data_IF_047425311769
#
_entry.id   IF_047425311769
#
_cell.length_a   1.000
_cell.length_b   1.000
_cell.length_c   1.000
_cell.angle_alpha   90.00
_cell.angle_beta   90.00
_cell.angle_gamma   90.00
#
_symmetry.space_group_name_H-M   'P 1'
#
loop_
_entity.id
_entity.type
_entity.pdbx_description
1 polymer ?
#
# COMPACT_ATOMS: atom_id res chain seq x y z
N UNK A 1 58.71 41.85 25.56
CA UNK A 1 57.53 42.25 25.94
C UNK A 1 56.84 43.11 25.53
N UNK A 2 56.92 42.24 23.54
CA UNK A 2 55.66 41.54 23.05
C UNK A 2 54.42 42.23 23.57
N UNK A 3 53.61 42.85 22.78
CA UNK A 3 53.16 42.39 21.83
C UNK A 3 52.59 42.82 20.38
N UNK A 4 52.20 42.80 19.38
CA UNK A 4 52.25 43.68 17.72
C UNK A 4 50.54 43.31 17.97
N UNK A 5 49.30 43.72 17.68
CA UNK A 5 48.23 43.59 16.98
C UNK A 5 47.60 44.85 16.62
N UNK A 6 47.26 45.12 15.35
CA UNK A 6 46.32 45.52 14.42
C UNK A 6 44.43 45.01 15.21
N UNK A 7 44.09 46.42 15.15
CA UNK A 7 42.47 46.65 15.25
C UNK A 7 42.53 46.93 14.13
N UNK A 8 41.81 46.50 13.03
CA UNK A 8 41.26 46.72 11.59
C UNK A 8 39.63 47.32 11.77
N UNK A 9 39.96 48.17 10.66
CA UNK A 9 38.13 48.50 10.38
C UNK A 9 36.69 47.68 10.54
N UNK A 10 35.76 48.13 11.08
CA UNK A 10 34.82 47.84 11.06
C UNK A 10 34.39 47.30 9.32
N UNK A 11 33.81 46.47 9.22
CA UNK A 11 32.92 46.32 8.19
C UNK A 11 31.27 45.44 8.44
N UNK A 12 30.74 45.75 9.26
CA UNK A 12 29.52 45.36 9.74
C UNK A 12 28.40 44.59 8.30
N UNK A 13 29.11 42.92 8.57
CA UNK A 13 28.31 42.60 7.51
C UNK A 13 26.53 42.20 8.47
N UNK A 14 25.50 42.92 7.46
CA UNK A 14 24.29 42.72 7.95
C UNK A 14 24.06 41.93 7.40
N UNK A 15 24.27 40.23 8.58
CA UNK A 15 23.84 39.20 8.90
C UNK A 15 22.40 39.50 9.73
N UNK A 16 21.47 39.10 9.02
CA UNK A 16 20.32 38.97 9.84
C UNK A 16 20.06 38.34 10.61
N UNK A 17 20.58 38.16 12.33
CA UNK A 17 20.78 36.90 13.05
C UNK A 17 19.51 35.91 13.08
N UNK A 18 18.76 35.03 12.16
CA UNK A 18 17.66 34.30 12.36
C UNK A 18 17.93 33.91 13.49
N UNK A 19 16.92 34.44 15.03
CA UNK A 19 17.38 33.89 16.01
C UNK A 19 16.03 32.40 16.11
N UNK A 20 17.19 31.56 15.82
CA UNK A 20 16.83 29.97 15.92
C UNK A 20 16.43 29.80 17.55
N UNK A 21 15.05 29.45 17.62
CA UNK A 21 14.58 29.81 19.21
C UNK A 21 14.06 27.72 19.31
N UNK A 22 15.86 27.53 19.57
CA UNK A 22 15.73 25.66 19.93
C UNK A 22 14.72 25.70 20.88
N UNK A 23 13.37 25.11 21.15
CA UNK A 23 12.38 24.67 21.79
C UNK A 23 13.13 23.39 21.78
N UNK A 24 13.01 22.93 23.50
CA UNK A 24 13.36 21.69 24.00
C UNK A 24 11.73 20.73 23.55
N UNK A 25 12.05 19.42 22.82
CA UNK A 25 11.06 18.51 22.62
C UNK A 25 10.19 18.43 23.45
N UNK A 26 9.36 18.20 23.81
CA UNK A 26 8.13 17.54 24.98
C UNK A 26 8.22 15.96 24.55
N UNK A 27 9.11 15.66 25.12
CA UNK A 27 9.73 14.47 24.55
C UNK A 27 8.23 13.26 25.39
N UNK A 28 7.56 13.36 25.68
CA UNK A 28 6.31 12.58 25.81
C UNK A 28 4.98 12.53 25.12
N UNK A 29 4.76 14.19 24.95
CA UNK A 29 3.65 14.01 23.76
C UNK A 29 4.40 13.88 22.26
N UNK A 30 5.61 14.22 22.04
CA UNK A 30 6.23 14.30 20.83
C UNK A 30 6.17 12.67 20.68
N UNK A 31 6.66 11.80 21.41
CA UNK A 31 6.38 10.06 21.17
C UNK A 31 4.88 9.63 21.17
N UNK A 32 3.95 9.65 21.50
CA UNK A 32 2.38 9.04 21.48
C UNK A 32 2.19 9.83 19.76
N UNK A 33 2.31 11.09 19.73
CA UNK A 33 2.53 11.55 18.01
C UNK A 33 3.16 10.91 17.47
N UNK A 34 4.17 10.42 17.22
CA UNK A 34 5.60 9.52 16.45
C UNK A 34 4.95 8.23 16.32
N UNK A 35 4.21 7.49 17.66
CA UNK A 35 3.70 6.14 17.16
C UNK A 35 2.41 6.33 16.69
N UNK A 36 1.42 7.57 16.35
CA UNK A 36 0.36 7.35 15.44
C UNK A 36 0.73 7.88 14.24
N UNK A 37 1.99 8.69 14.02
CA UNK A 37 2.32 8.80 12.55
C UNK A 37 3.26 7.30 11.73
N UNK A 38 3.95 6.45 12.67
CA UNK A 38 4.19 5.48 12.23
C UNK A 38 2.80 4.55 12.13
N UNK A 39 1.83 4.32 12.89
CA UNK A 39 0.35 3.51 12.46
C UNK A 39 -0.35 4.15 11.43
N UNK A 40 0.04 5.40 10.63
CA UNK A 40 -0.56 5.70 9.24
C UNK A 40 0.17 4.95 8.43
N UNK A 41 1.57 5.40 8.27
CA UNK A 41 2.77 4.99 7.65
C UNK A 41 2.86 3.59 7.46
N UNK A 42 2.67 2.53 8.39
CA UNK A 42 2.62 1.30 8.33
C UNK A 42 0.82 0.52 8.21
N UNK A 43 0.13 1.42 8.24
CA UNK A 43 -1.11 0.86 7.45
C UNK A 43 -1.27 1.13 5.78
N UNK A 44 -0.27 2.18 5.76
CA UNK A 44 -0.32 2.28 4.33
C UNK A 44 0.24 1.39 3.38
N UNK A 45 1.72 1.45 4.33
CA UNK A 45 2.65 0.42 3.71
C UNK A 45 2.18 -1.50 3.83
N UNK A 46 1.14 -1.58 4.60
CA UNK A 46 0.00 -3.09 4.45
C UNK A 46 -0.69 -2.87 3.59
N UNK A 47 -1.23 -1.55 3.16
CA UNK A 47 -2.23 -2.21 2.07
C UNK A 47 -1.54 -1.98 0.60
N UNK A 48 -0.67 -1.34 0.38
CA UNK A 48 0.36 -1.40 -0.67
C UNK A 48 0.50 -2.87 -0.58
N UNK A 49 1.49 -3.47 0.31
CA UNK A 49 1.84 -4.73 0.14
C UNK A 49 0.49 -5.78 -0.06
N UNK A 50 -0.17 -5.70 0.11
CA UNK A 50 -1.39 -6.58 0.02
C UNK A 50 -2.44 -6.61 -1.49
N UNK A 51 -2.06 -5.09 -2.39
CA UNK A 51 -2.33 -4.83 -3.47
C UNK A 51 -1.30 -5.63 -3.85
N UNK A 52 0.27 -5.57 -3.89
CA UNK A 52 1.39 -6.38 -4.92
C UNK A 52 0.83 -7.34 -4.29
N UNK A 53 0.95 -8.45 -3.31
CA UNK A 53 0.36 -9.74 -3.65
C UNK A 53 -0.92 -9.98 -4.00
N UNK A 54 -1.94 -9.49 -4.01
CA UNK A 54 -3.44 -9.42 -5.03
C UNK A 54 -2.84 -9.98 -6.70
N UNK A 55 -1.89 -8.48 -6.90
CA UNK A 55 -1.27 -8.34 -8.32
C UNK A 55 -0.72 -10.03 -8.63
N UNK A 56 0.13 -10.18 -7.60
CA UNK A 56 1.10 -11.27 -7.94
C UNK A 56 0.32 -12.68 -8.11
N UNK A 57 -0.20 -12.87 -7.32
CA UNK A 57 -1.70 -13.98 -7.25
C UNK A 57 -2.36 -13.87 -8.57
N UNK A 58 -3.06 -13.17 -8.98
CA UNK A 58 -3.45 -13.14 -10.27
C UNK A 58 -2.73 -13.57 -11.42
N UNK A 59 -1.94 -12.74 -11.50
CA UNK A 59 -0.78 -13.30 -12.35
C UNK A 59 -0.32 -14.64 -12.16
N UNK A 60 0.15 -15.03 -11.03
CA UNK A 60 0.74 -16.33 -11.07
C UNK A 60 -0.48 -17.47 -11.34
N UNK A 61 -1.34 -17.34 -11.23
CA UNK A 61 -2.48 -18.09 -11.62
C UNK A 61 -2.59 -18.17 -13.56
N UNK A 62 -2.08 -17.56 -14.09
CA UNK A 62 -2.45 -17.20 -15.34
C UNK A 62 -0.57 -17.85 -16.53
N UNK A 63 0.50 -17.34 -15.62
CA UNK A 63 1.98 -17.79 -16.19
C UNK A 63 2.92 -18.81 -15.09
N UNK A 64 3.04 -19.96 -16.55
CA UNK A 64 4.30 -20.98 -16.69
C UNK A 64 5.31 -20.38 -17.31
N UNK A 65 5.31 -18.77 -17.83
CA UNK A 65 6.10 -18.07 -19.00
C UNK A 65 5.91 -16.59 -19.00
N UNK A 66 6.07 -15.93 -17.96
CA UNK A 66 6.45 -14.70 -17.96
C UNK A 66 7.86 -14.36 -17.13
N UNK A 67 8.39 -13.10 -17.65
CA UNK A 67 9.64 -12.75 -16.88
C UNK A 67 9.32 -11.85 -15.47
N UNK A 68 9.33 -12.07 -14.26
CA UNK A 68 9.02 -10.61 -13.28
C UNK A 68 9.70 -9.56 -13.45
N UNK A 69 8.76 -8.47 -13.55
CA UNK A 69 8.36 -7.85 -13.76
C UNK A 69 8.72 -6.87 -12.43
N UNK A 70 10.66 -6.23 -13.06
CA UNK A 70 11.00 -5.98 -11.96
C UNK A 70 10.85 -5.04 -10.34
N UNK A 71 11.40 -4.72 -9.22
CA UNK A 71 11.34 -4.15 -7.96
C UNK A 71 9.79 -3.66 -8.20
N UNK A 72 9.23 -4.17 -7.16
CA UNK A 72 7.44 -3.52 -7.21
C UNK A 72 7.54 -2.17 -6.35
N UNK A 73 8.33 -2.18 -5.70
CA UNK A 73 8.51 -1.22 -4.75
C UNK A 73 8.78 0.40 -5.08
N UNK A 74 9.29 0.46 -6.22
CA UNK A 74 9.38 1.90 -6.92
C UNK A 74 8.09 2.20 -7.57
N UNK A 75 6.69 1.71 -7.96
CA UNK A 75 5.76 2.16 -8.49
C UNK A 75 4.79 2.85 -7.74
N UNK A 76 4.48 4.00 -8.14
CA UNK A 76 3.73 5.02 -7.70
C UNK A 76 2.07 3.78 -7.59
N UNK A 77 1.56 4.71 -6.31
CA UNK A 77 0.23 4.09 -6.07
C UNK A 77 -0.85 3.69 -7.23
N UNK A 78 -1.21 4.80 -7.68
CA UNK A 78 -2.22 4.70 -8.68
C UNK A 78 -1.85 3.39 -10.02
N UNK A 79 -0.42 3.35 -10.48
CA UNK A 79 0.59 2.49 -11.41
C UNK A 79 -0.10 1.25 -11.02
N UNK A 80 -0.30 0.54 -9.31
CA UNK A 80 -0.06 -0.31 -9.10
C UNK A 80 -2.11 -0.81 -9.06
N UNK A 81 -2.53 0.28 -8.78
CA UNK A 81 -4.33 0.03 -9.04
C UNK A 81 -4.35 -0.24 -10.26
N UNK A 82 -4.11 0.51 -10.92
CA UNK A 82 -4.12 0.12 -12.73
C UNK A 82 -3.62 -1.46 -12.85
N UNK A 83 -2.12 -1.94 -12.46
CA UNK A 83 -2.05 -2.97 -13.12
C UNK A 83 -2.98 -3.82 -12.21
N UNK A 84 -3.45 -3.64 -11.05
CA UNK A 84 -4.41 -4.64 -10.22
C UNK A 84 -5.85 -4.72 -11.05
N UNK A 85 -6.41 -3.70 -11.66
CA UNK A 85 -7.30 -3.79 -12.63
C UNK A 85 -7.63 -5.10 -13.63
N UNK A 86 -6.29 -4.02 -14.23
CA UNK A 86 -5.67 -4.88 -15.73
C UNK A 86 -5.74 -6.89 -14.98
N UNK A 87 -5.14 -7.04 -14.31
CA UNK A 87 -4.72 -8.37 -13.52
C UNK A 87 -6.21 -8.92 -13.55
N UNK A 88 -7.19 -8.74 -12.68
CA UNK A 88 -8.54 -8.66 -12.40
C UNK A 88 -9.31 -8.97 -13.46
N UNK A 89 -9.32 -8.33 -14.46
CA UNK A 89 -9.76 -9.09 -15.72
C UNK A 89 -9.37 -9.77 -15.92
N UNK A 90 -8.10 -9.90 -16.89
CA UNK A 90 -7.36 -11.11 -17.63
C UNK A 90 -7.49 -12.06 -16.15
N UNK A 91 -7.78 -12.13 -15.27
CA UNK A 91 -7.83 -13.51 -14.48
C UNK A 91 -9.69 -13.79 -14.05
N UNK A 92 -10.74 -12.93 -15.21
CA UNK A 92 -11.47 -13.11 -15.19
C UNK A 92 -12.38 -12.96 -13.71
N UNK A 93 -12.07 -12.33 -12.67
CA UNK A 93 -12.69 -12.15 -11.20
C UNK A 93 -13.51 -12.21 -11.18
N UNK A 94 -14.33 -12.95 -10.37
CA UNK A 94 -15.87 -13.47 -10.11
C UNK A 94 -16.28 -12.03 -10.07
N UNK A 95 -15.89 -11.37 -8.85
CA UNK A 95 -16.65 -10.14 -8.64
C UNK A 95 -16.00 -8.98 -8.75
N UNK A 96 -15.94 -8.69 -10.05
CA UNK A 96 -15.19 -7.51 -11.13
C UNK A 96 -15.99 -6.43 -10.14
N UNK A 97 -16.99 -5.84 -10.34
CA UNK A 97 -17.90 -4.30 -10.34
C UNK A 97 -17.13 -4.17 -8.61
N UNK A 98 -17.49 -5.19 -7.72
CA UNK A 98 -17.10 -4.93 -6.37
C UNK A 98 -15.51 -4.46 -6.40
N UNK A 99 -14.87 -5.50 -6.64
CA UNK A 99 -12.89 -5.06 -7.12
C UNK A 99 -12.94 -3.58 -7.73
N UNK A 100 -13.31 -3.21 -8.48
CA UNK A 100 -13.36 -1.91 -9.12
C UNK A 100 -13.67 -0.98 -8.29
N UNK A 101 -15.09 -0.95 -7.49
CA UNK A 101 -15.42 0.14 -6.38
C UNK A 101 -14.10 0.14 -5.47
N UNK A 102 -13.91 -1.26 -5.01
CA UNK A 102 -12.38 -0.81 -4.02
C UNK A 102 -11.40 -0.18 -4.95
N UNK A 103 -11.43 -0.35 -5.15
CA UNK A 103 -10.18 -0.16 -6.45
C UNK A 103 -9.90 1.70 -5.64
N UNK A 104 -11.02 2.27 -6.87
CA UNK A 104 -11.66 3.71 -6.64
C UNK A 104 -11.32 4.22 -5.17
N UNK A 105 -12.29 3.76 -4.37
CA UNK A 105 -11.41 4.26 -3.23
C UNK A 105 -10.55 3.93 -2.61
N UNK A 106 -9.95 3.19 -3.20
CA UNK A 106 -8.12 2.84 -2.36
C UNK A 106 -7.34 3.82 -3.15
N UNK A 107 -7.81 4.03 -4.80
CA UNK A 107 -6.96 5.36 -5.04
C UNK A 107 -7.35 6.51 -3.54
N UNK A 108 -8.01 6.84 -3.30
CA UNK A 108 -7.53 7.89 -2.51
C UNK A 108 -6.81 7.79 -1.06
N UNK A 109 -6.01 6.75 -0.95
CA UNK A 109 -5.11 5.84 -0.07
C UNK A 109 -4.15 6.93 0.51
N UNK A 110 -3.29 7.54 -0.55
CA UNK A 110 -2.42 8.62 -0.31
C UNK A 110 -2.87 9.96 0.23
N UNK A 111 -3.82 10.08 0.20
CA UNK A 111 -4.50 11.28 0.63
C UNK A 111 -4.56 11.20 2.60
N UNK A 112 -5.03 9.97 2.69
CA UNK A 112 -4.77 9.45 4.04
C UNK A 112 -3.47 9.16 4.77
N UNK A 113 -2.55 9.15 3.82
CA UNK A 113 -1.32 9.16 4.06
C UNK A 113 -0.69 10.25 4.33
N UNK A 114 -1.12 11.47 3.52
CA UNK A 114 -0.44 12.75 3.48
C UNK A 114 -1.04 13.68 4.50
N UNK A 115 -1.79 13.03 5.26
CA UNK A 115 -2.01 13.84 6.74
C UNK A 115 -0.93 13.63 7.91
N UNK A 116 0.02 13.44 7.35
CA UNK A 116 1.27 13.31 8.00
C UNK A 116 1.93 14.49 7.90
N UNK A 117 2.05 14.97 6.84
CA UNK A 117 2.51 16.21 6.21
C UNK A 117 1.87 17.48 6.33
N UNK A 118 0.65 17.58 6.75
CA UNK A 118 -0.03 18.71 6.62
C UNK A 118 0.61 19.66 7.83
N UNK A 119 1.02 20.90 7.25
CA UNK A 119 1.75 22.05 7.95
C UNK A 119 1.03 23.18 8.68
N UNK A 120 1.15 22.97 9.64
CA UNK A 120 0.28 24.28 10.51
C UNK A 120 -1.31 24.72 10.29
N UNK A 121 -2.79 24.04 11.26
CA UNK A 121 -2.05 23.11 12.12
C UNK A 121 -1.36 21.93 11.72
N UNK A 122 -0.55 21.36 12.75
CA UNK A 122 -0.18 19.71 12.26
C UNK A 122 -1.86 19.37 12.41
N UNK A 123 -1.81 17.98 11.54
CA UNK A 123 -2.92 17.45 12.10
C UNK A 123 -2.76 16.24 13.47
N UNK A 124 -4.24 16.65 13.76
CA UNK A 124 -4.67 16.38 15.53
C UNK A 124 -4.35 14.89 15.62
N UNK A 125 -4.21 14.32 16.86
CA UNK A 125 -4.43 12.97 17.04
C UNK A 125 -5.47 12.08 16.33
N UNK A 126 -6.79 12.94 16.48
CA UNK A 126 -7.67 12.29 16.58
C UNK A 126 -7.98 11.84 14.69
N UNK A 127 -6.95 12.93 13.83
CA UNK A 127 -7.32 12.70 12.29
C UNK A 127 -6.16 12.31 12.26
N UNK A 128 -4.81 11.47 12.50
CA UNK A 128 -4.10 10.42 12.37
C UNK A 128 -4.50 9.28 12.69
N UNK A 129 -5.75 9.28 13.88
CA UNK A 129 -5.95 7.99 14.31
C UNK A 129 -7.32 7.30 13.00
N UNK A 130 -8.08 8.31 12.78
CA UNK A 130 -8.98 8.50 11.62
C UNK A 130 -8.23 7.85 10.37
N UNK A 131 -7.60 8.76 9.90
CA UNK A 131 -6.45 7.98 8.72
C UNK A 131 -5.90 6.54 8.60
N UNK A 132 -5.19 6.39 9.86
CA UNK A 132 -4.71 4.80 9.99
C UNK A 132 -6.27 3.76 10.02
N UNK A 133 -7.09 3.95 10.59
CA UNK A 133 -8.40 3.35 10.58
C UNK A 133 -9.20 2.87 9.48
N UNK A 134 -9.35 4.29 8.27
CA UNK A 134 -9.56 4.41 6.92
C UNK A 134 -8.94 3.42 6.08
N UNK A 135 -7.40 3.73 6.05
CA UNK A 135 -6.60 2.39 5.76
C UNK A 135 -6.61 1.18 5.62
N UNK A 136 -6.79 0.67 7.46
CA UNK A 136 -6.60 -0.65 7.47
C UNK A 136 -8.17 -1.09 7.07
N UNK A 137 -9.69 -0.27 6.93
CA UNK A 137 -11.10 -0.62 6.49
C UNK A 137 -10.53 -1.47 5.00
N UNK A 138 -9.69 -0.31 4.28
CA UNK A 138 -9.61 -0.12 2.67
C UNK A 138 -8.99 -1.83 2.90
N UNK A 139 -7.77 -2.40 3.76
CA UNK A 139 -6.47 -2.90 3.80
C UNK A 139 -7.73 -4.38 3.57
N UNK A 140 -8.55 -4.47 4.44
CA UNK A 140 -9.30 -5.59 4.97
C UNK A 140 -10.44 -5.58 4.00
N UNK A 141 -10.57 -4.58 3.47
CA UNK A 141 -12.10 -5.00 2.30
C UNK A 141 -10.92 -5.77 1.14
N UNK A 142 -10.30 -4.77 0.52
CA UNK A 142 -9.00 -5.84 -0.39
C UNK A 142 -9.06 -6.65 -0.23
N UNK A 143 -8.56 -7.44 1.21
CA UNK A 143 -7.94 -9.06 0.97
C UNK A 143 -9.46 -9.41 1.30
N UNK A 144 -10.61 -9.53 2.30
CA UNK A 144 -11.90 -9.90 2.08
C UNK A 144 -12.28 -10.14 0.41
N UNK A 145 -11.99 -9.21 -0.74
CA UNK A 145 -12.16 -9.72 -1.92
C UNK A 145 -11.23 -10.77 -2.57
N UNK A 146 -10.42 -10.22 -2.59
CA UNK A 146 -9.44 -11.67 -3.04
C UNK A 146 -9.55 -12.98 -1.91
N UNK A 147 -9.69 -13.17 -0.75
CA UNK A 147 -9.67 -14.41 -0.06
C UNK A 147 -10.99 -14.81 -0.62
N UNK A 148 -12.19 -14.27 -1.09
CA UNK A 148 -13.59 -14.58 -2.07
C UNK A 148 -13.33 -14.95 -2.82
N UNK A 149 -12.59 -15.04 -3.65
CA UNK A 149 -12.15 -14.69 -5.01
C UNK A 149 -11.45 -16.50 -5.21
N UNK A 150 -10.30 -16.18 -4.34
CA UNK A 150 -9.60 -17.70 -3.51
C UNK A 150 -10.34 -18.72 -3.53
N UNK A 151 -11.04 -19.08 -2.62
CA UNK A 151 -11.93 -19.62 -1.84
C UNK A 151 -12.82 -20.29 -2.93
N UNK A 152 -13.85 -19.22 -3.86
CA UNK A 152 -14.70 -19.67 -4.90
C UNK A 152 -13.83 -20.14 -6.11
N UNK A 153 -12.76 -20.30 -6.39
CA UNK A 153 -11.68 -20.95 -7.25
C UNK A 153 -11.21 -21.71 -7.29
N UNK A 154 -11.03 -22.32 -5.83
CA UNK A 154 -10.96 -23.71 -5.04
C UNK A 154 -11.97 -24.99 -4.85
N UNK A 155 -13.39 -24.19 -4.44
CA UNK A 155 -14.55 -24.62 -4.70
C UNK A 155 -14.67 -25.15 -5.83
N UNK A 156 -14.43 -24.83 -7.20
CA UNK A 156 -14.89 -25.07 -8.49
C UNK A 156 -13.86 -26.41 -8.75
N UNK A 157 -12.21 -26.39 -8.59
CA UNK A 157 -11.55 -26.94 -9.08
C UNK A 157 -11.75 -28.25 -8.66
N UNK A 158 -12.35 -28.17 -7.16
CA UNK A 158 -12.44 -29.30 -5.62
C UNK A 158 -13.91 -30.50 -6.82
N UNK A 159 -14.50 -29.68 -7.63
CA UNK A 159 -15.54 -30.43 -8.43
C UNK A 159 -15.47 -30.89 -9.34
N UNK A 160 -14.43 -30.75 -10.47
CA UNK A 160 -13.97 -31.06 -11.52
C UNK A 160 -13.02 -32.62 -11.26
N UNK A 161 -12.84 -33.27 -9.97
CA UNK A 161 -11.67 -34.72 -10.27
C UNK A 161 -12.59 -35.41 -10.65
N UNK A 162 -14.15 -35.52 -9.94
CA UNK A 162 -14.57 -37.15 -10.25
C UNK A 162 -15.41 -37.02 -11.67
N UNK A 163 -15.48 -35.80 -12.43
CA UNK A 163 -16.31 -36.12 -13.82
C UNK A 163 -14.92 -36.84 -14.51
N UNK A 164 -13.80 -36.87 -14.16
CA UNK A 164 -13.11 -36.99 -15.20
C UNK A 164 -12.43 -38.84 -15.25
N UNK A 165 -12.76 -39.66 -14.10
CA UNK A 165 -12.34 -41.12 -13.78
C UNK A 165 -13.40 -41.69 -14.30
N UNK A 166 -14.85 -41.71 -14.57
CA UNK A 166 -15.64 -42.75 -15.50
C UNK A 166 -15.23 -43.67 -16.54
N UNK A 167 -14.50 -44.53 -16.50
CA UNK A 167 -14.00 -45.40 -17.63
C UNK A 167 -15.33 -45.18 -19.21
N UNK A 168 -15.31 -45.05 -19.80
CA UNK A 168 -16.34 -44.89 -20.70
C UNK A 168 -16.42 -47.05 -21.53
N UNK A 169 -16.64 -47.34 -20.82
CA UNK A 169 -17.17 -49.21 -20.61
C UNK A 169 -17.11 -49.68 -22.16
N UNK A 170 -16.48 -50.05 -22.80
CA UNK A 170 -16.77 -50.03 -24.27
C UNK A 170 -18.07 -50.80 -24.48
N UNK A 171 -19.24 -50.25 -25.41
CA UNK A 171 -19.61 -51.34 -26.07
C UNK A 171 -19.28 -52.20 -27.12
N UNK A 172 -19.39 -53.21 -26.32
CA UNK A 172 -19.11 -54.77 -26.58
C UNK A 172 -20.52 -55.29 -27.44
N UNK A 173 -20.56 -55.11 -29.09
CA UNK A 173 -21.51 -55.69 -29.63
C UNK A 173 -20.98 -57.43 -29.86
N UNK A 174 -22.34 -58.20 -29.28
CA UNK A 174 -22.15 -59.21 -29.66
C UNK A 174 -23.10 -59.95 -30.76
N UNK A 175 -22.70 -60.48 -31.76
CA UNK A 175 -24.38 -60.49 -33.04
C UNK A 175 -24.72 -62.23 -32.53
#
# INVERSE_FOLDING_TARGET
MDELVQQGQDDGVARGAQSVRIVPLRRREDGQRAERIAHVADAFARLRGSVLRFIAMLDERRDTDAPNAGAPDARRFDALLQSLASSAERAEFRRLPELQRCIERVGAAERYRDVIFLHSPPASDAELRDAATVLELLDAELVGLCVAHVLAGRAEHLLQPEAASMPRSGRERSA
#
